data_IF_877728436686
#
_entry.id   IF_877728436686
#
_cell.length_a   1.000
_cell.length_b   1.000
_cell.length_c   1.000
_cell.angle_alpha   90.00
_cell.angle_beta   90.00
_cell.angle_gamma   90.00
#
_symmetry.space_group_name_H-M   'P 1'
#
loop_
_entity.id
_entity.type
_entity.pdbx_description
1 polymer ?
#
# COMPACT_ATOMS: atom_id res chain seq x y z
N UNK A 1 -30.43 -21.49 15.81
CA UNK A 1 -30.21 -20.29 15.33
C UNK A 1 -28.83 -20.67 14.20
N UNK A 2 -28.91 -21.24 12.50
CA UNK A 2 -28.04 -21.44 11.99
C UNK A 2 -26.72 -20.72 11.80
N UNK A 3 -26.03 -20.66 12.59
CA UNK A 3 -24.76 -18.97 12.65
C UNK A 3 -24.03 -19.14 10.98
N UNK A 4 -23.52 -18.28 10.82
CA UNK A 4 -22.79 -17.91 9.66
C UNK A 4 -22.05 -16.18 9.63
N UNK A 5 -21.46 -16.32 8.40
CA UNK A 5 -20.85 -14.82 8.27
C UNK A 5 -22.20 -14.48 6.81
N UNK A 6 -22.10 -13.39 7.11
CA UNK A 6 -22.15 -12.11 5.53
C UNK A 6 -21.88 -11.25 5.18
N UNK A 7 -21.44 -10.67 4.36
CA UNK A 7 -20.96 -9.10 4.15
C UNK A 7 -21.89 -8.13 4.78
N UNK A 8 -21.12 -7.16 5.22
CA UNK A 8 -21.87 -6.40 5.83
C UNK A 8 -22.50 -4.89 5.05
N UNK A 9 -21.71 -5.21 3.85
CA UNK A 9 -22.71 -4.30 2.83
C UNK A 9 -22.49 -5.16 1.48
N UNK A 10 -22.86 -4.39 0.15
CA UNK A 10 -22.88 -4.80 -0.99
C UNK A 10 -21.34 -5.02 -1.30
N UNK A 11 -20.71 -6.24 -1.99
CA UNK A 11 -19.86 -6.43 -2.86
C UNK A 11 -19.57 -5.99 -3.89
N UNK A 12 -20.33 -4.83 -4.36
CA UNK A 12 -19.96 -3.50 -5.45
C UNK A 12 -19.33 -2.36 -4.12
N UNK A 13 -19.42 -2.41 -3.01
CA UNK A 13 -19.38 -1.24 -2.33
C UNK A 13 -17.78 -1.58 -1.51
N UNK A 14 -17.37 -2.79 -1.10
CA UNK A 14 -16.09 -3.51 -0.47
C UNK A 14 -14.76 -3.15 -1.56
N UNK A 15 -13.96 -2.31 -1.30
CA UNK A 15 -13.04 -2.31 -1.84
C UNK A 15 -11.78 -3.05 -1.63
N UNK A 16 -11.03 -4.02 -2.47
CA UNK A 16 -9.77 -4.95 -2.60
C UNK A 16 -8.48 -4.08 -1.63
N UNK A 17 -8.35 -2.88 -1.51
CA UNK A 17 -7.27 -2.21 -1.20
C UNK A 17 -8.05 -2.22 0.64
N UNK A 18 -9.68 -1.84 1.14
CA UNK A 18 -9.70 -2.12 2.34
C UNK A 18 -9.76 -3.79 3.12
N UNK A 19 -9.79 -4.74 1.99
CA UNK A 19 -9.61 -6.24 2.26
C UNK A 19 -8.05 -6.57 2.52
N UNK A 20 -7.09 -5.72 1.69
CA UNK A 20 -5.68 -6.07 1.77
C UNK A 20 -5.58 -5.57 3.24
N UNK A 21 -5.96 -3.94 3.16
CA UNK A 21 -4.98 -3.85 4.51
C UNK A 21 -5.42 -3.86 5.85
N UNK A 22 -6.96 -4.72 6.14
CA UNK A 22 -6.94 -5.84 7.27
C UNK A 22 -6.20 -7.27 7.52
N UNK A 23 -5.68 -7.69 6.36
CA UNK A 23 -5.32 -8.64 6.08
C UNK A 23 -4.02 -8.11 5.93
N UNK A 24 -3.04 -7.34 6.06
CA UNK A 24 -1.68 -6.96 6.17
C UNK A 24 -1.56 -5.94 7.21
N UNK A 25 -0.96 -6.84 8.54
CA UNK A 25 -0.71 -6.08 9.80
C UNK A 25 0.79 -5.22 9.24
N UNK A 26 0.56 -4.56 10.21
CA UNK A 26 1.49 -3.40 9.97
C UNK A 26 3.12 -3.58 9.26
N UNK A 27 3.18 -2.99 8.20
CA UNK A 27 4.06 -3.23 7.04
C UNK A 27 5.37 -2.98 7.33
N UNK A 28 5.80 -1.40 8.02
CA UNK A 28 7.06 -0.92 8.41
C UNK A 28 7.38 -1.81 9.68
N UNK A 29 6.43 -2.29 10.93
CA UNK A 29 7.48 -3.04 11.65
C UNK A 29 7.64 -4.29 11.04
N UNK A 30 6.83 -5.14 10.06
CA UNK A 30 7.41 -6.37 9.46
C UNK A 30 9.25 -6.27 8.81
N UNK A 31 8.85 -4.71 8.24
CA UNK A 31 9.88 -5.26 7.43
C UNK A 31 11.26 -4.40 8.25
N UNK A 32 11.63 -3.68 9.60
CA UNK A 32 12.18 -3.98 10.15
C UNK A 32 12.59 -4.99 11.31
N UNK A 33 11.72 -5.30 11.72
CA UNK A 33 12.03 -7.06 12.08
C UNK A 33 12.46 -7.77 11.48
N UNK A 34 12.68 -7.74 9.94
CA UNK A 34 13.47 -8.88 9.32
C UNK A 34 15.08 -8.33 9.57
N UNK A 35 15.26 -7.26 9.80
CA UNK A 35 16.54 -6.27 9.68
C UNK A 35 17.30 -6.04 10.74
N UNK A 36 17.17 -6.57 12.25
CA UNK A 36 17.46 -6.29 12.97
C UNK A 36 18.93 -6.41 14.22
N UNK A 37 19.01 -7.21 12.89
CA UNK A 37 20.74 -7.98 12.98
C UNK A 37 21.22 -8.79 14.33
N UNK A 38 21.77 -7.92 14.94
CA UNK A 38 22.13 -9.17 16.39
C UNK A 38 20.86 -8.03 17.45
N UNK A 39 20.53 -7.06 17.16
CA UNK A 39 19.41 -6.79 18.48
C UNK A 39 18.15 -7.14 18.19
N UNK A 40 17.67 -6.66 18.98
CA UNK A 40 16.16 -6.59 19.11
C UNK A 40 15.42 -6.34 18.30
N UNK A 41 15.80 -5.24 18.01
CA UNK A 41 15.05 -3.98 16.89
C UNK A 41 15.80 -3.36 16.26
N UNK A 42 15.33 -2.87 14.89
CA UNK A 42 16.11 -1.87 14.25
C UNK A 42 16.56 -0.73 15.03
N UNK A 43 17.24 -0.24 14.57
CA UNK A 43 18.02 1.35 15.08
C UNK A 43 17.98 2.28 14.47
N UNK A 44 17.61 2.29 12.78
CA UNK A 44 17.45 2.96 12.08
C UNK A 44 15.56 3.97 12.35
N UNK A 45 15.92 4.12 12.99
CA UNK A 45 13.92 5.00 13.94
C UNK A 45 14.11 6.40 13.35
N UNK A 46 14.93 7.36 12.62
CA UNK A 46 14.96 8.52 12.31
C UNK A 46 15.51 9.06 10.53
N UNK A 47 16.64 7.88 10.57
CA UNK A 47 16.95 8.19 8.93
C UNK A 47 17.82 6.93 8.31
N UNK A 48 16.00 5.91 7.94
CA UNK A 48 15.80 4.66 7.66
C UNK A 48 15.89 5.35 5.84
N UNK A 49 16.54 5.47 4.68
CA UNK A 49 16.23 5.72 3.73
C UNK A 49 15.57 4.88 2.99
N UNK A 50 15.34 3.44 3.10
CA UNK A 50 14.62 2.62 2.79
C UNK A 50 13.05 2.59 2.95
N UNK A 51 12.90 3.55 4.49
CA UNK A 51 11.19 3.52 4.78
C UNK A 51 10.29 4.66 3.53
N UNK A 52 10.76 5.73 3.34
CA UNK A 52 10.33 6.54 2.10
C UNK A 52 9.79 5.62 0.99
N UNK A 53 10.73 4.46 0.67
CA UNK A 53 10.48 4.11 -0.49
C UNK A 53 9.61 3.32 -0.30
N UNK A 54 9.55 2.23 0.95
CA UNK A 54 8.54 1.11 1.00
C UNK A 54 6.86 1.73 1.19
N UNK A 55 6.84 2.72 2.16
CA UNK A 55 5.54 3.64 2.39
C UNK A 55 5.46 4.45 0.87
N UNK A 56 6.33 4.72 -0.35
CA UNK A 56 5.33 4.68 -1.31
C UNK A 56 5.11 4.04 -2.18
N UNK A 57 5.96 2.55 -1.90
CA UNK A 57 5.50 1.44 -2.57
C UNK A 57 4.20 1.15 -2.32
N UNK A 58 3.93 1.03 -1.19
CA UNK A 58 2.52 0.59 -0.26
C UNK A 58 1.59 1.61 -0.60
N UNK A 59 1.53 3.09 -1.05
CA UNK A 59 0.64 4.15 -1.58
C UNK A 59 0.16 3.49 -2.69
N UNK A 60 1.37 2.94 -3.58
CA UNK A 60 1.19 3.18 -5.49
C UNK A 60 -0.02 1.80 -5.48
N UNK A 61 0.15 0.59 -4.23
CA UNK A 61 -0.05 -0.70 -4.26
C UNK A 61 -1.80 -0.34 -4.03
N UNK A 62 -2.03 0.16 -2.74
CA UNK A 62 -3.29 0.45 -1.80
C UNK A 62 -3.95 1.46 -3.11
N UNK A 63 -3.46 2.43 -3.54
CA UNK A 63 -4.36 3.17 -4.77
C UNK A 63 -4.48 2.18 -6.26
N UNK A 64 -3.48 1.36 -6.55
CA UNK A 64 -4.29 0.37 -7.84
C UNK A 64 -5.32 -0.25 -7.17
N UNK A 65 -4.99 -1.06 -5.76
CA UNK A 65 -6.22 -1.85 -5.55
C UNK A 65 -7.22 -1.32 -4.53
N UNK A 66 -7.56 0.22 -4.78
CA UNK A 66 -8.65 0.90 -4.48
C UNK A 66 -9.84 0.92 -5.55
N UNK A 67 -9.13 0.77 -7.01
CA UNK A 67 -10.28 0.88 -7.87
C UNK A 67 -11.02 -0.81 -8.30
N UNK A 68 -10.68 -1.56 -7.24
CA UNK A 68 -10.85 -2.63 -7.57
C UNK A 68 -12.39 -3.33 -6.12
N UNK A 69 -13.33 -3.75 -6.62
CA UNK A 69 -14.04 -4.06 -5.95
C UNK A 69 -14.13 -5.42 -5.52
N UNK A 70 -14.76 -6.47 -4.56
CA UNK A 70 -15.23 -7.47 -4.37
C UNK A 70 -16.31 -8.01 -5.43
N UNK A 71 -16.94 -7.21 -5.89
CA UNK A 71 -17.80 -7.80 -7.12
C UNK A 71 -17.00 -8.18 -8.58
N UNK A 72 -16.00 -7.30 -8.37
CA UNK A 72 -15.31 -7.55 -9.48
C UNK A 72 -14.50 -8.56 -9.76
N UNK A 73 -14.43 -9.16 -8.30
CA UNK A 73 -13.37 -10.24 -8.55
C UNK A 73 -14.59 -11.94 -8.46
N UNK A 74 -15.37 -11.53 -8.73
CA UNK A 74 -16.71 -12.57 -8.28
C UNK A 74 -16.79 -13.12 -10.20
N UNK A 75 -15.60 -14.26 -10.81
CA UNK A 75 -16.05 -14.42 -12.14
C UNK A 75 -15.01 -15.78 -12.45
N UNK A 76 -14.56 -15.76 -13.10
CA UNK A 76 -12.93 -16.56 -13.73
C UNK A 76 -12.22 -16.13 -13.65
N UNK A 77 -10.81 -16.34 -13.71
CA UNK A 77 -9.69 -16.01 -14.36
C UNK A 77 -9.51 -14.98 -15.55
N UNK A 78 -10.44 -15.69 -16.06
CA UNK A 78 -9.89 -14.77 -17.79
C UNK A 78 -10.94 -13.14 -17.45
N UNK A 79 -11.97 -13.26 -16.77
CA UNK A 79 -12.94 -12.06 -16.80
C UNK A 79 -12.24 -11.22 -15.66
N UNK A 80 -11.47 -12.13 -14.97
CA UNK A 80 -10.74 -11.23 -13.80
C UNK A 80 -9.60 -10.07 -14.48
N UNK A 81 -8.68 -11.15 -15.28
CA UNK A 81 -7.66 -10.08 -16.37
C UNK A 81 -8.26 -9.28 -16.94
N UNK A 82 -9.16 -9.72 -17.51
CA UNK A 82 -10.10 -8.34 -18.70
C UNK A 82 -10.34 -6.95 -18.05
N UNK A 83 -10.91 -7.20 -16.94
CA UNK A 83 -11.14 -6.14 -16.17
C UNK A 83 -10.25 -5.54 -15.24
N UNK A 84 -9.05 -6.08 -14.92
CA UNK A 84 -8.17 -5.79 -14.43
C UNK A 84 -7.10 -4.63 -15.56
N UNK A 85 -6.82 -5.55 -16.64
CA UNK A 85 -6.55 -4.25 -17.53
C UNK A 85 -7.33 -3.22 -18.16
N UNK A 86 -8.55 -2.82 -17.59
CA UNK A 86 -9.15 -1.84 -17.87
C UNK A 86 -8.97 -0.67 -17.05
N UNK A 87 -7.94 -1.14 -15.80
CA UNK A 87 -8.40 -0.30 -14.26
C UNK A 87 -7.10 0.46 -14.59
N UNK A 88 -6.35 0.39 -15.55
CA UNK A 88 -4.73 1.30 -16.26
C UNK A 88 -5.15 2.62 -16.14
N UNK A 89 -5.01 3.02 -14.97
CA UNK A 89 -4.55 4.26 -14.71
C UNK A 89 -3.05 4.69 -14.12
N UNK A 90 -2.54 3.47 -13.70
CA UNK A 90 -1.17 3.94 -12.92
C UNK A 90 0.13 4.48 -13.53
N UNK A 91 -0.41 4.89 -15.11
CA UNK A 91 0.70 5.89 -16.17
C UNK A 91 1.25 7.19 -15.73
N UNK A 92 0.12 7.87 -14.82
CA UNK A 92 0.27 9.51 -14.86
C UNK A 92 0.61 9.80 -13.25
N UNK A 93 0.87 9.06 -12.31
CA UNK A 93 1.04 9.94 -11.03
C UNK A 93 2.54 10.19 -10.58
N UNK A 94 4.02 9.20 -10.65
CA UNK A 94 5.19 9.38 -11.17
C UNK A 94 5.77 10.59 -11.26
N UNK A 95 5.08 11.42 -11.01
CA UNK A 95 5.94 12.54 -11.61
C UNK A 95 6.47 12.90 -10.04
N UNK A 96 7.62 13.09 -9.58
CA UNK A 96 7.95 13.55 -8.60
C UNK A 96 7.66 15.04 -8.45
N UNK A 97 6.85 15.52 -7.50
CA UNK A 97 6.71 17.23 -7.24
C UNK A 97 7.72 17.35 -6.67
N UNK A 98 9.38 17.55 -7.51
CA UNK A 98 10.94 18.06 -6.68
C UNK A 98 10.32 19.33 -5.56
N UNK A 99 10.50 19.14 -4.36
CA UNK A 99 10.10 19.80 -3.48
C UNK A 99 11.31 20.68 -3.28
N UNK A 100 10.82 22.11 -3.25
CA UNK A 100 12.15 23.10 -3.46
C UNK A 100 13.32 23.38 -1.94
N UNK A 101 14.09 22.39 -2.01
CA UNK A 101 14.94 22.32 -0.96
C UNK A 101 15.94 22.98 -1.25
N UNK A 102 15.48 24.48 -1.40
CA UNK A 102 16.15 25.44 -1.29
C UNK A 102 15.97 25.91 0.42
N UNK A 103 17.32 26.23 1.13
CA UNK A 103 17.52 27.08 2.40
C UNK A 103 17.68 25.88 3.69
N UNK A 104 19.04 25.51 3.31
CA UNK A 104 19.92 25.28 4.74
C UNK A 104 21.64 25.31 4.77
N UNK A 105 22.41 25.75 4.11
CA UNK A 105 23.90 26.13 4.24
C UNK A 105 24.02 26.90 4.21
N UNK A 106 23.59 28.08 5.58
CA UNK A 106 24.24 29.31 5.19
C UNK A 106 24.34 29.51 6.65
N UNK A 107 24.73 28.62 7.80
CA UNK A 107 24.68 29.00 9.10
C UNK A 107 25.99 27.72 10.01
N UNK A 108 27.03 27.26 9.42
CA UNK A 108 28.21 27.39 10.13
C UNK A 108 29.40 28.38 9.88
N UNK A 109 29.65 28.64 10.96
CA UNK A 109 30.92 29.10 11.47
C UNK A 109 32.01 28.46 11.48
#
# INVERSE_FOLDING_TARGET
IKGGYALARPAAEIRLSEIIRVLDEDVLSKHCESYTGVLDSCVHKGDCGIRPVIVGLHEIVEHALSQITLAQLVGNESKVVEMFHNIQGIHRTIEPKRGNHRDTEAQRR
#
